data_IF_187416579827
#
_entry.id   IF_187416579827
#
_cell.length_a   1.000
_cell.length_b   1.000
_cell.length_c   1.000
_cell.angle_alpha   90.00
_cell.angle_beta   90.00
_cell.angle_gamma   90.00
#
_symmetry.space_group_name_H-M   'P 1'
#
loop_
_entity.id
_entity.type
_entity.pdbx_description
1 polymer ?
#
# COMPACT_ATOMS: atom_id res chain seq x y z
N UNK A 1 -10.99 -15.17 -0.95
CA UNK A 1 -11.14 -13.81 -0.54
C UNK A 1 -10.06 -13.03 -0.88
N UNK A 2 -10.69 -12.05 -2.01
CA UNK A 2 -9.35 -10.89 -2.58
C UNK A 2 -8.65 -10.32 -1.42
N UNK A 3 -7.65 -9.72 -1.33
CA UNK A 3 -6.62 -9.02 -1.04
C UNK A 3 -7.32 -7.59 -1.35
N UNK A 4 -8.09 -7.06 -0.43
CA UNK A 4 -9.10 -5.87 -0.29
C UNK A 4 -7.96 -4.50 -0.79
N UNK A 5 -7.80 -4.23 -2.57
CA UNK A 5 -7.72 -3.46 -3.00
C UNK A 5 -8.19 -1.76 -2.39
N UNK A 6 -8.89 -1.76 -1.43
CA UNK A 6 -9.56 -0.57 -0.65
C UNK A 6 -8.71 0.12 -0.33
N UNK A 7 -7.61 -0.11 0.99
CA UNK A 7 -7.07 1.19 1.17
C UNK A 7 -6.43 1.79 0.49
N UNK A 8 -5.56 1.88 -0.42
CA UNK A 8 -5.00 3.49 -1.54
C UNK A 8 -5.94 4.17 -1.97
N UNK A 9 -7.30 3.25 -2.35
CA UNK A 9 -8.47 3.81 -3.10
C UNK A 9 -8.94 4.85 -1.61
N UNK A 10 -8.98 4.30 -0.48
CA UNK A 10 -9.69 4.83 0.58
C UNK A 10 -8.76 6.17 0.49
N UNK A 11 -7.53 6.00 0.94
CA UNK A 11 -6.46 7.02 0.86
C UNK A 11 -5.99 8.13 -0.25
N UNK A 12 -6.28 7.55 -2.08
CA UNK A 12 -6.19 8.47 -2.71
C UNK A 12 -7.49 8.12 -3.72
N UNK A 13 -8.94 9.03 -3.28
CA UNK A 13 -10.05 8.45 -4.15
C UNK A 13 -9.65 8.96 -5.13
N UNK A 14 -9.57 10.44 -5.23
CA UNK A 14 -8.97 11.06 -6.00
C UNK A 14 -8.24 10.23 -7.49
N UNK A 15 -7.14 9.34 -7.09
CA UNK A 15 -6.34 8.46 -7.98
C UNK A 15 -6.55 7.29 -8.18
N UNK A 16 -7.97 6.49 -7.93
CA UNK A 16 -8.63 5.28 -7.71
C UNK A 16 -8.52 4.85 -9.24
N UNK A 17 -9.05 5.67 -10.25
CA UNK A 17 -8.93 5.35 -11.64
C UNK A 17 -8.12 5.08 -12.32
N UNK A 18 -6.63 6.10 -11.47
CA UNK A 18 -5.56 6.08 -12.17
C UNK A 18 -4.84 5.00 -11.41
N UNK A 19 -5.02 4.41 -10.02
CA UNK A 19 -4.92 2.96 -9.10
C UNK A 19 -4.76 1.82 -10.33
N UNK A 20 -5.91 1.85 -10.62
CA UNK A 20 -6.78 0.37 -11.42
C UNK A 20 -5.85 0.61 -12.68
N UNK A 21 -5.14 1.61 -13.79
CA UNK A 21 -4.81 1.61 -14.94
C UNK A 21 -3.56 1.20 -14.62
N UNK A 22 -3.13 1.98 -13.52
CA UNK A 22 -1.65 1.54 -13.45
C UNK A 22 -0.98 0.18 -12.42
N UNK A 23 -1.95 -0.08 -11.83
CA UNK A 23 -1.99 -1.50 -11.60
C UNK A 23 -2.27 -2.81 -12.81
N UNK A 24 -2.79 -2.27 -14.13
CA UNK A 24 -3.47 -2.93 -15.02
C UNK A 24 -1.86 -2.89 -16.02
N UNK A 25 -1.83 -1.72 -15.69
CA UNK A 25 -0.66 -1.62 -17.19
C UNK A 25 1.18 -0.98 -16.53
N UNK A 26 1.17 -1.23 -15.12
CA UNK A 26 2.52 -1.15 -14.41
C UNK A 26 2.83 -2.22 -13.22
N UNK A 27 3.33 -3.17 -13.64
CA UNK A 27 3.64 -4.87 -13.08
C UNK A 27 4.38 -4.24 -11.45
N UNK A 28 5.38 -3.46 -11.79
CA UNK A 28 6.10 -2.55 -10.42
C UNK A 28 4.74 -1.97 -9.28
N UNK A 29 3.99 -1.32 -9.91
CA UNK A 29 2.97 -0.56 -9.07
C UNK A 29 2.06 -2.10 -8.44
N UNK A 30 1.28 -2.72 -9.00
CA UNK A 30 0.60 -4.09 -8.75
C UNK A 30 1.75 -4.68 -7.25
N UNK A 31 3.07 -4.78 -7.59
CA UNK A 31 3.52 -5.94 -6.47
C UNK A 31 3.69 -4.65 -5.49
N UNK A 32 4.02 -3.77 -5.67
CA UNK A 32 4.28 -2.84 -4.17
C UNK A 32 2.99 -1.93 -3.86
N UNK A 33 1.88 -2.37 -4.57
CA UNK A 33 0.31 -2.28 -4.26
C UNK A 33 -0.48 -3.45 -3.21
N UNK A 34 0.40 -4.38 -3.06
CA UNK A 34 -0.07 -6.13 -2.74
C UNK A 34 0.90 -6.00 -1.80
N UNK A 35 1.77 -5.51 -1.59
CA UNK A 35 2.86 -5.45 -0.71
C UNK A 35 2.75 -4.40 0.67
N UNK A 36 2.30 -3.42 0.02
CA UNK A 36 1.49 -2.30 1.05
C UNK A 36 -0.20 -3.26 2.00
N UNK A 37 -0.71 -3.97 0.85
CA UNK A 37 -2.12 -3.76 1.43
C UNK A 37 -1.98 -5.69 2.20
N UNK A 38 -1.18 -6.50 1.90
CA UNK A 38 -0.61 -7.17 3.07
C UNK A 38 0.14 -7.07 4.48
N UNK A 39 0.92 -5.71 4.05
CA UNK A 39 1.93 -5.21 5.31
C UNK A 39 0.86 -4.61 6.09
N UNK A 40 0.10 -3.48 5.77
CA UNK A 40 -1.75 -2.91 6.64
C UNK A 40 -1.96 -4.45 7.22
N UNK A 41 -2.55 -5.10 6.50
CA UNK A 41 -3.31 -6.29 6.92
C UNK A 41 -2.61 -7.13 7.91
N UNK A 42 -1.20 -7.29 7.60
CA UNK A 42 -0.10 -7.54 8.67
C UNK A 42 -0.32 -6.97 10.28
N UNK A 43 -0.17 -5.52 10.04
CA UNK A 43 -0.33 -4.52 10.86
C UNK A 43 -1.80 -5.08 11.96
N UNK A 44 -3.15 -4.70 11.30
CA UNK A 44 -4.16 -4.95 11.53
C UNK A 44 -4.31 -6.24 12.32
N UNK A 45 -3.65 -7.23 11.80
CA UNK A 45 -3.80 -8.52 12.73
C UNK A 45 -3.01 -8.62 13.64
N UNK A 46 -1.94 -8.01 13.56
CA UNK A 46 -1.18 -7.63 14.78
C UNK A 46 -1.74 -6.96 16.18
N UNK A 47 -2.07 -5.94 15.73
CA UNK A 47 -2.70 -5.05 16.96
C UNK A 47 -3.99 -5.69 17.04
N UNK A 48 -5.42 -6.32 16.79
CA UNK A 48 -6.24 -7.01 16.77
C UNK A 48 -5.93 -8.90 17.52
N UNK A 49 -4.52 -8.62 17.61
CA UNK A 49 -4.21 -10.48 18.34
C UNK A 49 -3.66 -9.80 19.70
N UNK A 50 -3.60 -8.50 19.98
CA UNK A 50 -3.33 -8.16 21.71
C UNK A 50 -1.82 -8.52 21.40
N UNK A 51 -1.01 -9.16 20.62
CA UNK A 51 0.29 -9.56 20.75
C UNK A 51 0.98 -8.42 21.34
N UNK A 52 2.27 -8.89 22.29
CA UNK A 52 3.03 -7.90 22.29
C UNK A 52 4.46 -7.90 21.35
N UNK A 53 3.75 -7.70 20.43
CA UNK A 53 4.78 -6.98 18.97
C UNK A 53 5.40 -6.71 19.38
N UNK A 54 6.68 -6.93 19.47
CA UNK A 54 8.26 -6.07 20.01
C UNK A 54 8.14 -4.82 19.27
N UNK A 55 8.34 -3.20 19.70
CA UNK A 55 8.48 -2.18 19.33
C UNK A 55 9.34 -2.16 17.72
N UNK A 56 10.14 -2.51 17.92
CA UNK A 56 11.22 -3.08 16.26
C UNK A 56 10.46 -3.40 15.22
N UNK A 57 9.29 -4.56 15.44
CA UNK A 57 8.80 -4.91 14.47
C UNK A 57 7.48 -4.21 14.05
N UNK A 58 7.13 -3.92 15.10
CA UNK A 58 5.79 -2.72 14.85
C UNK A 58 6.55 -1.51 13.62
N UNK A 59 7.91 -1.33 14.31
CA UNK A 59 8.97 0.23 13.87
C UNK A 59 8.93 -0.18 12.55
N UNK A 60 9.59 -1.67 11.82
CA UNK A 60 10.19 -2.09 10.62
C UNK A 60 8.61 -2.06 10.11
N UNK A 61 7.44 -2.15 10.18
CA UNK A 61 6.65 -2.29 9.39
C UNK A 61 6.02 -0.84 9.30
N UNK A 62 6.15 0.06 10.07
CA UNK A 62 5.61 1.41 9.66
C UNK A 62 6.62 1.83 8.90
N UNK A 63 7.90 1.68 9.09
CA UNK A 63 9.34 1.92 8.05
C UNK A 63 8.73 1.29 6.66
N UNK A 64 8.21 0.20 6.12
CA UNK A 64 8.12 -0.20 5.34
C UNK A 64 6.75 0.42 4.98
N UNK A 65 5.61 -0.01 5.41
CA UNK A 65 4.86 1.18 5.62
C UNK A 65 4.61 2.65 4.36
N UNK A 66 5.55 3.16 5.00
CA UNK A 66 5.71 4.41 4.60
C UNK A 66 6.10 4.54 3.27
N UNK A 67 7.59 3.38 2.81
CA UNK A 67 8.52 3.42 1.94
C UNK A 67 7.51 2.96 0.77
N UNK A 68 6.64 2.11 1.15
CA UNK A 68 5.47 1.73 0.01
C UNK A 68 4.75 2.23 -0.37
N UNK A 69 4.33 3.61 0.57
CA UNK A 69 3.31 5.06 0.25
C UNK A 69 4.22 5.84 -0.54
N UNK A 70 5.43 5.75 -0.27
CA UNK A 70 6.22 6.98 -0.90
C UNK A 70 5.98 6.07 -2.63
N UNK A 71 6.73 4.98 -2.96
CA UNK A 71 6.63 4.26 -4.61
C UNK A 71 5.48 4.88 -5.05
N UNK A 72 4.19 4.28 -3.74
CA UNK A 72 3.16 3.93 -4.32
C UNK A 72 2.89 5.87 -4.88
N UNK A 73 2.84 7.14 -4.05
CA UNK A 73 2.70 7.97 -5.01
C UNK A 73 3.58 8.33 -5.60
N UNK A 74 4.98 8.19 -5.68
CA UNK A 74 5.66 8.73 -6.81
C UNK A 74 5.24 7.76 -8.29
N UNK A 75 4.88 6.89 -8.72
CA UNK A 75 3.98 6.27 -9.52
C UNK A 75 3.04 6.83 -9.72
N UNK A 76 2.17 6.84 -9.31
CA UNK A 76 1.08 8.14 -9.17
C UNK A 76 1.59 9.42 -9.88
N UNK A 77 2.13 9.96 -9.49
CA UNK A 77 2.88 11.42 -9.82
C UNK A 77 3.50 11.19 -11.04
N UNK A 78 4.41 10.34 -10.99
CA UNK A 78 5.16 10.22 -12.52
C UNK A 78 4.37 9.74 -13.63
N UNK A 79 3.04 9.45 -13.63
CA UNK A 79 2.11 9.00 -14.90
C UNK A 79 1.15 10.18 -14.72
N UNK A 80 0.97 10.86 -13.51
CA UNK A 80 0.01 12.39 -13.62
C UNK A 80 0.62 13.33 -14.58
N UNK A 81 1.99 13.30 -14.31
CA UNK A 81 2.87 13.93 -15.53
C UNK A 81 2.99 13.73 -16.28
N UNK A 82 3.23 12.50 -16.93
CA UNK A 82 3.10 11.95 -18.35
C UNK A 82 1.90 12.20 -18.90
N UNK A 83 0.87 12.43 -18.70
CA UNK A 83 -0.37 12.75 -19.24
C UNK A 83 -0.80 14.49 -19.36
#
# INVERSE_FOLDING_TARGET
MGISSHELHKEFPQYSDLIDELKSNDPRFDEKFREYAELDQEIEGLEKRDAPISDDKLHRMKQKRARLKDNLYQALVSNDKAS
#
